data_IF_364316227455
#
_entry.id   IF_364316227455
#
_cell.length_a   1.000
_cell.length_b   1.000
_cell.length_c   1.000
_cell.angle_alpha   90.00
_cell.angle_beta   90.00
_cell.angle_gamma   90.00
#
_symmetry.space_group_name_H-M   'P 1'
#
loop_
_entity.id
_entity.type
_entity.pdbx_description
1 polymer ?
#
# COMPACT_ATOMS: atom_id res chain seq x y z
N UNK A 1 -22.32 -11.25 -35.88
CA UNK A 1 -22.57 -11.74 -34.51
C UNK A 1 -21.05 -11.07 -33.91
N UNK A 2 -21.65 -10.96 -32.84
CA UNK A 2 -20.64 -10.55 -31.77
C UNK A 2 -20.12 -11.67 -30.21
N UNK A 3 -18.85 -12.25 -30.79
CA UNK A 3 -18.32 -12.98 -29.91
C UNK A 3 -18.45 -12.26 -28.64
N UNK A 4 -19.42 -12.94 -27.69
CA UNK A 4 -19.57 -12.20 -26.37
C UNK A 4 -17.99 -13.25 -25.54
N UNK A 5 -17.04 -12.24 -25.68
CA UNK A 5 -15.47 -12.51 -24.80
C UNK A 5 -16.24 -12.50 -23.71
N UNK A 6 -16.97 -13.95 -22.62
CA UNK A 6 -17.41 -14.48 -21.42
C UNK A 6 -16.00 -14.65 -20.77
N UNK A 7 -14.97 -14.05 -19.93
CA UNK A 7 -14.20 -14.34 -19.32
C UNK A 7 -14.55 -15.51 -18.60
N UNK A 8 -13.69 -16.83 -18.89
CA UNK A 8 -14.24 -17.43 -18.17
C UNK A 8 -12.92 -17.48 -16.99
N UNK A 9 -13.18 -17.53 -15.60
CA UNK A 9 -12.46 -17.15 -14.72
C UNK A 9 -12.00 -18.93 -14.16
N UNK A 10 -10.48 -19.79 -14.03
CA UNK A 10 -10.57 -20.71 -13.50
C UNK A 10 -10.68 -20.65 -12.18
N UNK A 11 -11.00 -21.73 -11.58
CA UNK A 11 -10.97 -21.65 -9.75
C UNK A 11 -9.81 -21.19 -9.30
N UNK A 12 -9.20 -21.30 -9.54
CA UNK A 12 -7.68 -20.32 -8.80
C UNK A 12 -7.84 -19.41 -9.17
N UNK A 13 -8.16 -18.64 -10.42
CA UNK A 13 -8.54 -16.98 -10.37
C UNK A 13 -9.18 -16.62 -9.32
N UNK A 14 -10.80 -17.34 -8.91
CA UNK A 14 -11.73 -16.80 -8.52
C UNK A 14 -11.32 -16.76 -7.02
N UNK A 15 -10.74 -17.89 -6.84
CA UNK A 15 -9.93 -17.95 -5.08
C UNK A 15 -8.97 -16.77 -5.06
N UNK A 16 -7.92 -16.28 -5.79
CA UNK A 16 -6.79 -15.12 -5.93
C UNK A 16 -7.81 -13.92 -5.93
N UNK A 17 -9.08 -13.66 -6.59
CA UNK A 17 -9.75 -12.47 -6.83
C UNK A 17 -10.46 -11.95 -5.37
N UNK A 18 -11.26 -13.27 -4.23
CA UNK A 18 -11.42 -12.62 -3.29
C UNK A 18 -10.25 -12.52 -2.23
N UNK A 19 -9.20 -13.43 -2.05
CA UNK A 19 -7.81 -12.64 -1.31
C UNK A 19 -7.15 -11.63 -1.98
N UNK A 20 -7.81 -11.16 -3.06
CA UNK A 20 -7.15 -9.67 -3.50
C UNK A 20 -8.33 -8.68 -3.13
N UNK A 21 -10.16 -8.81 -3.03
CA UNK A 21 -11.14 -8.33 -2.54
C UNK A 21 -10.73 -8.04 -0.91
N UNK A 22 -10.34 -8.99 -0.51
CA UNK A 22 -10.19 -9.67 1.27
C UNK A 22 -8.94 -8.45 1.85
N UNK A 23 -8.16 -8.16 1.33
CA UNK A 23 -7.33 -7.54 1.77
C UNK A 23 -7.20 -6.10 1.13
N UNK A 24 -7.84 -5.95 0.20
CA UNK A 24 -8.19 -4.00 0.11
C UNK A 24 -9.28 -3.75 0.99
N UNK A 25 -9.97 -4.82 1.18
CA UNK A 25 -11.18 -4.80 2.10
C UNK A 25 -10.48 -4.29 3.88
N UNK A 26 -9.39 -5.30 4.05
CA UNK A 26 -9.06 -4.94 5.21
C UNK A 26 -7.67 -3.76 5.02
N UNK A 27 -7.38 -3.26 4.49
CA UNK A 27 -6.80 -2.18 4.27
C UNK A 27 -7.78 -0.69 4.09
N UNK A 28 -9.11 -0.99 3.45
CA UNK A 28 -9.93 0.04 3.88
C UNK A 28 -10.51 0.25 5.28
N UNK A 29 -10.59 -0.39 5.80
CA UNK A 29 -11.07 -0.98 7.51
C UNK A 29 -9.70 -0.16 8.09
N UNK A 30 -8.90 -0.33 8.06
CA UNK A 30 -7.61 -0.20 8.35
C UNK A 30 -7.01 1.43 8.45
N UNK A 31 -7.23 2.10 7.39
CA UNK A 31 -6.86 3.24 7.17
C UNK A 31 -8.46 3.97 7.85
N UNK A 32 -9.27 3.78 7.83
CA UNK A 32 -10.29 4.17 8.43
C UNK A 32 -10.09 4.33 9.97
N UNK A 33 -9.55 3.27 10.49
CA UNK A 33 -9.21 3.28 12.10
C UNK A 33 -8.39 4.04 12.29
N UNK A 34 -7.26 4.20 11.41
CA UNK A 34 -6.46 5.27 11.83
C UNK A 34 -6.34 6.64 11.68
N UNK A 35 -7.53 6.83 10.31
CA UNK A 35 -7.94 7.84 9.97
C UNK A 35 -9.15 8.58 10.95
N UNK A 36 -10.00 8.17 11.47
CA UNK A 36 -10.74 8.81 12.35
C UNK A 36 -10.83 8.26 14.11
N UNK A 37 -10.03 7.40 14.48
CA UNK A 37 -10.16 6.68 15.33
C UNK A 37 -8.82 7.28 16.45
N UNK A 38 -7.73 7.44 15.04
CA UNK A 38 -6.42 7.75 15.50
C UNK A 38 -5.38 6.35 16.28
N UNK A 39 -6.37 5.32 15.76
CA UNK A 39 -5.75 3.69 16.32
C UNK A 39 -4.63 3.44 15.35
N UNK A 40 -3.47 3.89 15.64
CA UNK A 40 -2.14 3.87 14.78
C UNK A 40 -1.43 2.55 14.88
N UNK A 41 -2.04 1.73 15.85
CA UNK A 41 -1.84 0.28 16.07
C UNK A 41 -1.77 -0.63 14.70
N UNK A 42 -3.20 0.07 14.07
CA UNK A 42 -3.32 -0.05 12.49
C UNK A 42 -2.52 -0.19 11.05
N UNK A 43 -1.11 0.87 11.82
CA UNK A 43 -0.24 1.40 10.65
C UNK A 43 0.33 0.11 10.22
N UNK A 44 0.44 -0.83 11.32
CA UNK A 44 1.46 -2.55 10.94
C UNK A 44 0.15 -3.08 9.50
N UNK A 45 -1.29 -3.13 10.10
CA UNK A 45 -2.07 -3.85 9.27
C UNK A 45 -1.56 -3.16 7.65
N UNK A 46 -1.87 -1.44 7.77
CA UNK A 46 -1.80 -0.90 6.27
C UNK A 46 -0.18 -1.48 5.60
N UNK A 47 0.81 -1.30 6.21
CA UNK A 47 2.03 -1.80 5.65
C UNK A 47 2.11 -3.08 5.65
N UNK A 48 1.89 -4.13 5.99
CA UNK A 48 1.13 -5.57 6.04
C UNK A 48 0.83 -5.90 4.51
N UNK A 49 -0.70 -4.92 4.68
CA UNK A 49 -1.33 -5.09 3.37
C UNK A 49 -1.17 -4.74 2.03
N UNK A 50 -0.53 -3.59 2.08
CA UNK A 50 0.11 -3.05 0.87
C UNK A 50 1.14 -3.80 0.87
N UNK A 51 2.49 -4.21 1.62
CA UNK A 51 3.74 -5.40 1.18
C UNK A 51 2.63 -6.65 0.35
N UNK A 52 1.42 -7.10 1.36
CA UNK A 52 0.78 -8.11 0.45
C UNK A 52 0.60 -7.55 -1.01
N UNK A 53 -0.13 -6.68 -1.27
CA UNK A 53 -1.03 -6.08 -2.53
C UNK A 53 -0.16 -5.76 -3.62
N UNK A 54 1.07 -5.51 -3.08
CA UNK A 54 1.79 -4.35 -4.09
C UNK A 54 3.57 -4.89 -3.80
N UNK A 55 4.00 -5.87 -3.07
CA UNK A 55 5.43 -6.24 -2.53
C UNK A 55 6.26 -7.08 -3.98
N UNK A 56 7.12 -7.34 -3.56
CA UNK A 56 8.57 -7.53 -5.02
C UNK A 56 7.99 -8.66 -5.59
N UNK A 57 8.89 -8.72 -6.78
CA UNK A 57 9.49 -9.76 -6.99
C UNK A 57 10.41 -10.65 -6.04
N UNK A 58 10.41 -11.58 -6.25
CA UNK A 58 11.31 -13.02 -5.14
C UNK A 58 12.14 -13.40 -6.31
N UNK A 59 13.43 -13.37 -5.54
CA UNK A 59 14.36 -13.97 -6.90
C UNK A 59 15.05 -15.16 -6.30
N UNK A 60 14.49 -16.27 -6.63
CA UNK A 60 14.57 -17.75 -6.65
C UNK A 60 14.94 -18.23 -7.54
N UNK A 61 15.29 -19.62 -6.97
CA UNK A 61 16.23 -20.63 -8.05
C UNK A 61 15.05 -22.16 -7.70
N UNK A 62 14.74 -22.03 -9.62
CA UNK A 62 13.56 -23.21 -9.22
C UNK A 62 15.01 -24.21 -10.22
N UNK A 63 15.37 -25.34 -9.72
CA UNK A 63 16.07 -26.44 -10.63
C UNK A 63 17.23 -25.84 -11.18
N UNK A 64 18.12 -24.99 -10.59
CA UNK A 64 19.13 -24.14 -10.95
C UNK A 64 19.06 -23.34 -11.68
N UNK A 65 17.97 -22.50 -11.88
CA UNK A 65 17.50 -21.41 -12.92
C UNK A 65 16.89 -20.38 -11.94
N UNK A 66 17.87 -19.33 -12.33
CA UNK A 66 17.21 -18.03 -11.51
C UNK A 66 15.90 -17.68 -12.03
N UNK A 67 14.69 -17.70 -11.23
CA UNK A 67 13.72 -17.19 -12.00
C UNK A 67 13.08 -16.51 -10.91
N UNK A 68 12.69 -14.88 -10.71
CA UNK A 68 11.85 -14.02 -10.38
C UNK A 68 10.44 -14.04 -10.37
N UNK A 69 9.76 -14.14 -9.48
CA UNK A 69 8.40 -14.40 -9.23
C UNK A 69 8.06 -12.97 -8.52
N UNK A 70 7.36 -12.26 -9.64
CA UNK A 70 5.98 -11.37 -8.62
C UNK A 70 4.75 -11.93 -7.59
N UNK A 71 5.45 -11.80 -6.45
CA UNK A 71 4.34 -12.02 -5.54
C UNK A 71 2.85 -11.65 -5.58
N UNK A 72 2.88 -10.15 -5.73
CA UNK A 72 1.91 -8.93 -5.43
C UNK A 72 0.67 -9.57 -5.55
N UNK A 73 -0.56 -9.39 -4.82
CA UNK A 73 -1.74 -9.76 -5.72
C UNK A 73 -2.39 -9.49 -6.51
N UNK A 74 -2.03 -8.19 -6.68
CA UNK A 74 -2.13 -6.62 -7.94
C UNK A 74 -2.09 -7.63 -9.22
N UNK A 75 -1.10 -8.09 -9.57
CA UNK A 75 -0.61 -8.91 -10.93
C UNK A 75 -1.38 -10.47 -10.82
N UNK A 76 -1.47 -10.66 -9.80
CA UNK A 76 -2.34 -12.15 -10.09
C UNK A 76 -3.45 -11.73 -10.16
N UNK A 77 -4.29 -10.78 -10.56
CA UNK A 77 -5.64 -10.37 -10.40
C UNK A 77 -5.71 -9.58 -12.28
N UNK A 78 -4.72 -8.49 -11.89
CA UNK A 78 -4.84 -7.77 -13.27
C UNK A 78 -2.66 -7.61 -14.19
N UNK A 79 -2.84 -8.59 -14.65
CA UNK A 79 -1.24 -9.07 -15.09
C UNK A 79 -0.28 -8.04 -15.74
N UNK A 80 -1.45 -6.52 -15.74
CA UNK A 80 -0.82 -5.49 -16.49
C UNK A 80 -1.29 -4.12 -15.41
N UNK A 81 -0.71 -4.31 -13.87
CA UNK A 81 -1.45 -2.82 -13.40
C UNK A 81 -0.47 -2.05 -13.59
N UNK A 82 -1.24 -0.75 -13.41
CA UNK A 82 -1.15 0.63 -13.77
C UNK A 82 -1.67 1.99 -12.41
N UNK A 83 -0.67 2.45 -12.20
CA UNK A 83 -1.10 3.09 -10.97
C UNK A 83 -0.44 4.49 -11.08
N UNK A 84 -1.01 5.21 -10.89
CA UNK A 84 -0.94 6.73 -10.52
C UNK A 84 0.27 7.05 -10.00
N UNK A 85 1.50 7.99 -10.75
CA UNK A 85 2.94 8.31 -10.33
C UNK A 85 3.18 9.14 -9.44
N UNK A 86 3.77 9.43 -8.62
CA UNK A 86 4.38 10.30 -7.03
C UNK A 86 3.52 12.07 -8.05
N UNK A 87 3.50 12.78 -7.46
CA UNK A 87 3.77 14.06 -7.59
C UNK A 87 4.91 14.38 -7.41
N UNK A 88 5.93 14.31 -6.29
CA UNK A 88 7.24 14.75 -6.16
C UNK A 88 7.70 13.69 -4.83
N UNK A 89 9.04 13.52 -5.27
CA UNK A 89 9.49 13.38 -3.33
C UNK A 89 9.24 14.13 -2.43
N UNK A 90 9.21 13.35 -1.41
CA UNK A 90 9.00 13.97 0.05
C UNK A 90 11.02 14.70 0.80
N UNK A 91 11.08 15.86 0.69
CA UNK A 91 12.59 16.18 1.28
C UNK A 91 12.35 16.30 2.73
N UNK A 92 12.96 15.90 3.26
CA UNK A 92 13.21 16.15 4.81
C UNK A 92 14.58 16.51 4.83
N UNK A 93 14.12 18.00 5.31
CA UNK A 93 15.49 18.90 6.12
C UNK A 93 16.34 18.87 7.18
N UNK A 94 17.19 19.17 7.28
CA UNK A 94 18.32 18.85 8.20
C UNK A 94 17.92 18.89 9.87
N UNK A 95 16.76 19.53 9.95
CA UNK A 95 16.20 19.56 11.25
C UNK A 95 14.92 18.36 11.22
N UNK A 96 14.58 17.27 10.62
CA UNK A 96 13.99 16.44 10.43
C UNK A 96 12.73 17.16 10.16
N UNK A 97 12.23 18.27 9.78
CA UNK A 97 10.63 18.44 9.78
C UNK A 97 10.84 18.51 7.98
N UNK A 98 9.56 17.78 7.47
CA UNK A 98 9.13 17.50 5.96
C UNK A 98 7.84 18.17 5.91
N UNK A 99 7.94 19.01 4.62
CA UNK A 99 6.65 19.28 4.26
C UNK A 99 5.83 18.42 3.44
N UNK A 100 4.69 18.27 4.00
CA UNK A 100 3.98 16.79 3.42
C UNK A 100 3.33 17.44 2.72
N UNK A 101 2.74 16.72 0.95
CA UNK A 101 1.90 16.90 -0.32
C UNK A 101 0.65 17.13 0.74
N UNK A 102 -0.46 17.47 0.24
CA UNK A 102 -1.85 16.92 0.34
C UNK A 102 -2.22 15.84 -0.23
N UNK A 103 -1.74 15.95 -1.54
CA UNK A 103 -1.58 14.50 -2.36
C UNK A 103 -0.53 14.33 -3.04
N UNK A 104 -0.31 13.01 -2.07
CA UNK A 104 0.78 12.01 -2.85
C UNK A 104 1.28 11.56 -3.84
N UNK A 105 0.11 11.69 -5.05
CA UNK A 105 -0.17 11.09 -6.57
C UNK A 105 -0.62 12.02 -7.43
N UNK A 106 -0.31 12.86 -8.47
CA UNK A 106 -0.28 13.08 -9.47
C UNK A 106 -1.30 12.39 -10.36
N UNK A 107 -2.81 12.94 -9.91
CA UNK A 107 -3.91 12.55 -10.91
C UNK A 107 -4.16 13.29 -12.11
N UNK A 108 -3.25 13.86 -12.27
CA UNK A 108 -3.39 14.43 -13.97
C UNK A 108 -2.57 13.54 -14.93
N UNK A 109 -1.97 12.94 -14.10
CA UNK A 109 -0.70 11.88 -15.03
C UNK A 109 -1.14 11.08 -15.30
N UNK A 110 -0.92 10.09 -16.60
CA UNK A 110 -1.35 8.60 -16.69
C UNK A 110 -0.44 7.63 -15.84
N UNK A 111 -1.53 6.78 -15.93
CA UNK A 111 -0.92 5.47 -14.64
C UNK A 111 0.32 5.05 -15.14
N UNK A 112 0.97 4.53 -14.58
CA UNK A 112 2.82 4.34 -15.03
C UNK A 112 2.29 2.20 -14.59
N UNK A 113 3.23 1.54 -15.16
CA UNK A 113 3.67 0.30 -14.40
C UNK A 113 4.09 0.29 -12.95
N UNK A 114 3.44 -1.05 -12.76
CA UNK A 114 3.78 -1.40 -11.16
C UNK A 114 5.23 -1.23 -10.62
N UNK A 115 5.91 -1.91 -11.99
CA UNK A 115 7.87 -1.80 -11.52
C UNK A 115 8.58 -0.29 -11.36
N UNK A 116 7.58 0.50 -12.73
CA UNK A 116 8.30 2.20 -12.36
C UNK A 116 7.66 2.61 -11.17
N UNK A 117 6.55 2.19 -10.79
CA UNK A 117 5.92 2.80 -9.75
C UNK A 117 6.62 2.23 -8.41
N UNK A 118 7.02 1.29 -8.06
CA UNK A 118 7.47 0.58 -6.83
C UNK A 118 9.06 1.40 -6.58
N UNK A 119 9.75 1.28 -7.95
CA UNK A 119 10.86 2.15 -7.79
C UNK A 119 10.80 3.69 -7.73
N UNK A 120 9.53 4.37 -7.43
CA UNK A 120 10.00 5.60 -7.65
C UNK A 120 10.58 6.35 -5.92
N UNK A 121 11.58 7.24 -6.25
CA UNK A 121 11.61 7.80 -4.61
C UNK A 121 10.89 8.59 -4.38
N UNK A 122 9.92 8.46 -3.11
CA UNK A 122 9.15 8.66 -2.36
C UNK A 122 9.90 9.38 -1.10
N UNK A 123 11.17 9.71 -1.05
CA UNK A 123 11.50 9.63 0.12
C UNK A 123 13.17 10.30 -0.06
N UNK A 124 13.99 11.90 0.20
CA UNK A 124 14.85 11.91 -0.01
C UNK A 124 15.50 12.68 1.36
N UNK A 125 16.63 12.07 2.05
CA UNK A 125 16.95 13.40 2.36
C UNK A 125 18.80 13.45 2.77
N UNK A 126 19.69 13.93 3.47
CA UNK A 126 21.21 14.18 3.29
C UNK A 126 21.44 13.66 4.62
N UNK A 127 22.34 12.52 4.98
CA UNK A 127 22.33 12.52 6.08
C UNK A 127 24.44 12.17 6.08
N UNK A 128 25.18 12.77 6.82
CA UNK A 128 26.88 13.21 6.67
C UNK A 128 27.00 13.33 5.56
N UNK A 129 26.29 14.36 4.57
CA UNK A 129 26.71 14.77 3.15
C UNK A 129 26.54 13.75 2.39
N UNK A 130 25.84 12.52 2.59
CA UNK A 130 25.65 11.62 1.27
C UNK A 130 23.98 11.61 1.21
N UNK A 131 23.61 11.93 0.02
CA UNK A 131 22.21 11.58 -0.53
C UNK A 131 21.68 10.21 0.18
N UNK A 132 20.48 10.06 0.62
CA UNK A 132 20.07 9.18 1.51
C UNK A 132 18.19 9.18 0.40
N UNK A 133 18.00 7.81 -0.60
CA UNK A 133 17.24 7.89 -1.51
C UNK A 133 16.10 6.47 -1.12
N UNK A 134 14.67 6.78 -0.56
CA UNK A 134 14.49 5.21 -0.28
C UNK A 134 13.05 5.54 -1.31
N UNK A 135 12.76 4.43 -2.01
CA UNK A 135 11.84 3.86 -3.02
C UNK A 135 10.36 3.68 -2.15
N UNK A 136 9.35 3.64 -3.26
CA UNK A 136 8.30 3.06 -2.54
C UNK A 136 8.09 1.85 -2.13
N UNK A 137 8.54 0.76 -2.75
CA UNK A 137 9.18 -0.49 -2.32
C UNK A 137 10.12 -0.62 -1.02
N UNK A 138 10.90 -0.02 -1.06
CA UNK A 138 11.55 0.09 0.49
C UNK A 138 10.81 0.51 1.68
N UNK A 139 10.32 1.84 1.26
CA UNK A 139 9.53 2.22 2.68
C UNK A 139 8.69 1.06 2.85
N UNK A 140 7.78 0.56 1.52
CA UNK A 140 6.50 -0.16 2.52
C UNK A 140 6.80 -1.48 3.15
N UNK A 141 8.37 -2.27 2.81
CA UNK A 141 8.85 -3.08 3.39
C UNK A 141 9.43 -3.08 4.79
N UNK A 142 10.01 -2.04 4.54
CA UNK A 142 10.95 -1.49 6.24
C UNK A 142 9.86 -0.98 6.93
N UNK A 143 8.58 -0.51 6.78
CA UNK A 143 7.29 -0.55 7.75
C UNK A 143 6.59 -2.04 7.86
N UNK A 144 6.56 -2.49 7.20
CA UNK A 144 5.96 -3.45 7.45
C UNK A 144 6.87 -4.52 8.38
N UNK A 145 8.36 -4.49 7.97
CA UNK A 145 8.91 -5.56 8.39
C UNK A 145 9.42 -5.04 10.10
N UNK A 146 9.63 -3.80 10.21
CA UNK A 146 9.45 -2.79 11.61
C UNK A 146 8.61 -3.13 12.49
N UNK A 147 7.57 -3.23 12.67
CA UNK A 147 6.21 -3.03 13.12
C UNK A 147 5.61 -4.47 13.22
N UNK A 148 6.22 -5.52 12.40
CA UNK A 148 6.10 -7.15 12.62
C UNK A 148 6.83 -7.52 13.46
N UNK A 149 7.63 -6.92 14.10
CA UNK A 149 8.88 -7.76 15.53
C UNK A 149 9.79 -8.59 14.86
N UNK A 150 9.91 -8.53 13.79
CA UNK A 150 11.21 -9.13 13.15
C UNK A 150 12.09 -8.34 13.20
N UNK A 151 13.46 -8.99 13.72
CA UNK A 151 14.46 -8.02 13.88
C UNK A 151 15.19 -7.64 12.13
N UNK A 152 14.80 -6.39 12.01
CA UNK A 152 15.12 -5.77 10.77
C UNK A 152 16.45 -5.70 10.85
N UNK A 153 17.23 -6.31 9.69
CA UNK A 153 18.57 -6.68 9.37
C UNK A 153 19.03 -5.19 8.97
N UNK A 154 19.42 -4.53 9.99
CA UNK A 154 19.45 -2.97 9.87
C UNK A 154 20.50 -2.35 9.09
N UNK A 155 20.38 -2.87 7.87
CA UNK A 155 21.35 -2.02 6.98
C UNK A 155 21.23 -0.87 6.61
N UNK A 156 20.22 0.18 7.12
CA UNK A 156 19.19 1.02 6.55
C UNK A 156 19.46 1.82 8.39
N UNK A 157 20.23 3.26 7.74
CA UNK A 157 20.16 4.43 9.02
C UNK A 157 18.89 4.89 9.88
N UNK A 158 17.54 5.22 8.60
CA UNK A 158 16.34 5.47 8.76
C UNK A 158 15.64 5.11 10.32
N UNK A 159 16.23 4.85 10.90
CA UNK A 159 15.63 4.54 12.83
C UNK A 159 15.29 5.57 13.53
N UNK A 160 16.39 6.48 12.57
CA UNK A 160 16.18 8.14 13.71
C UNK A 160 15.57 9.11 13.03
N UNK A 161 15.10 9.23 11.93
CA UNK A 161 14.75 9.99 10.75
C UNK A 161 13.30 10.31 10.51
N UNK A 162 12.59 8.99 9.86
CA UNK A 162 11.49 9.32 9.54
C UNK A 162 10.36 9.22 11.05
N UNK A 163 10.17 10.42 11.53
CA UNK A 163 9.58 10.82 12.57
C UNK A 163 7.91 9.42 12.40
N UNK A 164 7.28 8.74 13.11
CA UNK A 164 6.32 8.08 13.30
C UNK A 164 4.60 8.98 12.40
N UNK A 165 4.47 9.92 12.57
CA UNK A 165 4.10 10.35 12.15
C UNK A 165 4.15 10.80 10.72
N UNK A 166 5.40 10.66 9.91
CA UNK A 166 5.44 10.42 8.37
C UNK A 166 5.40 9.04 7.61
N UNK A 167 5.39 8.44 8.88
CA UNK A 167 5.00 6.89 8.37
C UNK A 167 3.59 6.44 8.29
N UNK A 168 2.93 7.71 9.06
CA UNK A 168 1.65 7.30 9.11
C UNK A 168 1.28 7.75 7.87
N UNK A 169 1.04 9.27 7.70
CA UNK A 169 0.88 9.86 6.49
C UNK A 169 1.29 9.26 4.76
N UNK A 170 2.19 9.05 5.03
CA UNK A 170 3.15 8.13 4.01
C UNK A 170 2.08 6.76 3.44
N UNK A 171 1.65 5.86 4.70
CA UNK A 171 1.00 4.93 4.44
C UNK A 171 -0.36 5.01 4.43
N UNK A 172 -1.07 6.07 4.74
CA UNK A 172 -2.41 6.87 4.39
C UNK A 172 -2.30 6.85 2.44
N UNK A 173 -1.41 7.77 2.35
CA UNK A 173 -1.25 8.51 0.80
C UNK A 173 -1.25 7.46 0.23
N UNK A 174 -0.16 6.37 0.27
CA UNK A 174 -0.20 5.16 -0.80
C UNK A 174 -1.72 4.41 -0.85
N UNK A 175 -2.14 3.72 0.53
CA UNK A 175 -3.29 3.43 0.52
C UNK A 175 -4.60 4.17 -0.59
N UNK A 176 -4.69 5.47 -0.10
CA UNK A 176 -5.28 5.88 -0.88
C UNK A 176 -5.25 6.45 -2.13
N UNK A 177 -3.77 6.64 -2.59
CA UNK A 177 -3.06 5.98 -4.04
C UNK A 177 -3.58 4.90 -4.67
N UNK A 178 -3.41 3.73 -3.90
CA UNK A 178 -4.01 2.16 -4.54
C UNK A 178 -5.94 2.68 -4.97
N UNK A 179 -6.06 2.92 -4.08
CA UNK A 179 -7.49 2.73 -3.67
C UNK A 179 -7.78 3.66 -5.25
N UNK A 180 -7.53 4.65 -5.42
CA UNK A 180 -7.68 5.79 -6.97
C UNK A 180 -7.34 4.90 -7.94
N UNK A 181 -6.18 4.21 -7.63
CA UNK A 181 -5.71 3.76 -9.07
C UNK A 181 -6.51 2.65 -9.75
N UNK A 182 -7.12 2.00 -8.68
CA UNK A 182 -7.77 0.60 -8.68
C UNK A 182 -9.34 0.93 -9.16
N UNK A 183 -9.96 2.24 -9.20
CA UNK A 183 -11.16 2.54 -9.10
C UNK A 183 -11.65 2.49 -8.40
N UNK A 184 -11.42 2.35 -6.73
CA UNK A 184 -12.53 2.22 -5.66
C UNK A 184 -12.14 3.50 -4.76
N UNK A 185 -13.25 4.88 -4.83
CA UNK A 185 -13.48 5.56 -4.15
C UNK A 185 -13.35 5.21 -2.71
N UNK A 186 -12.30 5.81 -1.89
CA UNK A 186 -12.23 5.77 -0.44
C UNK A 186 -13.38 6.82 0.21
N UNK A 187 -13.84 7.60 0.04
CA UNK A 187 -14.86 8.56 1.20
C UNK A 187 -15.92 7.98 0.93
N UNK A 188 -16.68 7.22 -0.64
CA UNK A 188 -18.00 6.30 -0.74
C UNK A 188 -17.81 5.26 0.02
N UNK A 189 -16.73 4.25 0.19
CA UNK A 189 -16.43 3.02 0.72
C UNK A 189 -16.14 3.35 2.72
N UNK A 190 -15.71 4.64 2.78
CA UNK A 190 -15.28 4.95 4.19
C UNK A 190 -16.67 4.80 4.82
N UNK A 191 -18.05 6.19 3.91
CA UNK A 191 -19.28 6.43 4.78
C UNK A 191 -20.16 4.80 4.16
N UNK A 192 -19.87 3.61 4.25
CA UNK A 192 -20.46 2.95 3.71
C UNK A 192 -20.00 1.77 4.99
N UNK A 193 -18.82 1.47 5.21
CA UNK A 193 -18.48 0.73 6.47
C UNK A 193 -18.79 1.87 7.32
N UNK A 194 -18.91 2.89 7.48
CA UNK A 194 -19.39 3.02 8.80
C UNK A 194 -20.86 2.85 8.88
N UNK A 195 -21.77 3.04 8.25
CA UNK A 195 -22.91 2.52 7.83
C UNK A 195 -23.26 1.23 8.24
N UNK A 196 -22.28 0.09 7.74
CA UNK A 196 -22.09 -1.44 7.96
C UNK A 196 -21.94 -1.75 10.21
N UNK A 197 -21.20 -0.92 9.77
CA UNK A 197 -20.70 -0.56 11.65
C UNK A 197 -21.83 -0.57 12.89
N UNK A 198 -22.51 1.17 12.30
CA UNK A 198 -23.69 1.70 12.96
C UNK A 198 -24.48 0.39 12.84
N UNK A 199 -25.13 0.29 11.49
CA UNK A 199 -25.77 -0.76 11.85
C UNK A 199 -25.57 -1.67 12.64
N UNK A 200 -24.27 -2.76 12.89
CA UNK A 200 -24.35 -3.81 13.40
C UNK A 200 -24.51 -3.60 14.81
N UNK A 201 -24.01 -2.72 15.34
CA UNK A 201 -24.21 -1.93 17.01
C UNK A 201 -25.61 -1.87 17.14
N UNK A 202 -26.28 -1.72 16.19
CA UNK A 202 -28.10 -1.32 16.66
C UNK A 202 -28.31 -2.87 16.62
N UNK A 203 -28.19 -4.09 15.96
CA UNK A 203 -28.56 -5.40 15.54
C UNK A 203 -28.13 -6.07 16.96
N UNK A 204 -27.10 -5.74 17.26
CA UNK A 204 -26.54 -6.38 18.74
C UNK A 204 -27.24 -5.67 19.96
N UNK A 205 -27.97 -4.16 19.89
CA UNK A 205 -28.36 -3.84 20.82
C UNK A 205 -29.48 -3.98 21.16
N UNK A 206 -30.19 -4.39 20.17
CA UNK A 206 -32.07 -4.99 19.79
C UNK A 206 -31.97 -6.60 20.42
N UNK A 207 -30.48 -7.03 20.70
CA UNK A 207 -30.86 -8.43 20.81
C UNK A 207 -30.49 -8.63 21.92
N UNK A 208 -30.33 -7.77 22.90
CA UNK A 208 -29.60 -7.30 24.82
C UNK A 208 -31.18 -7.09 25.09
#
# INVERSE_FOLDING_TARGET
MERNNRLVFSRSNAGMKRKFDEAITILEYSVMLVELFEMEEFNNVIAGQLKLLLGETKHTRIKREKVTIDQSLIKKINPHPKLYPLQGCIEIGKTGAAELPEELFDYSKQRIDLVSWRNQVIFKTSMEGKPLEMTIVDFIKEAADKIGGAQADSRLPYKSMIAQEHIKILLMGLSKGLFKSIGRDYKQHLSMNLAHIAKKIEQVQASE
#
